data_IF_358728054832
#
_entry.id   IF_358728054832
#
_cell.length_a   1.000
_cell.length_b   1.000
_cell.length_c   1.000
_cell.angle_alpha   90.00
_cell.angle_beta   90.00
_cell.angle_gamma   90.00
#
_symmetry.space_group_name_H-M   'P 1'
#
loop_
_entity.id
_entity.type
_entity.pdbx_description
1 polymer ?
#
# COMPACT_ATOMS: atom_id res chain seq x y z
N UNK A 1 -6.63 -6.59 -4.91
CA UNK A 1 -7.44 -5.39 -5.16
C UNK A 1 -6.88 -3.76 -5.65
N UNK A 2 -7.37 -3.25 -6.68
CA UNK A 2 -6.32 -1.99 -6.71
C UNK A 2 -7.68 -0.89 -7.19
N UNK A 3 -7.42 0.34 -6.26
CA UNK A 3 -7.99 1.45 -6.69
C UNK A 3 -6.95 2.74 -6.43
N UNK A 4 -7.33 4.02 -6.76
CA UNK A 4 -6.95 5.10 -6.96
C UNK A 4 -6.92 5.35 -5.58
N UNK A 5 -7.81 6.33 -5.53
CA UNK A 5 -7.56 6.68 -3.93
C UNK A 5 -7.60 5.74 -2.86
N UNK A 6 -6.75 5.94 -1.63
CA UNK A 6 -6.64 5.08 -0.62
C UNK A 6 -7.41 5.24 0.81
N UNK A 7 -8.48 4.14 1.08
CA UNK A 7 -8.61 3.99 2.41
C UNK A 7 -8.02 4.53 3.58
N UNK A 8 -6.57 3.95 3.49
CA UNK A 8 -5.56 4.59 4.71
C UNK A 8 -4.57 5.22 3.62
N UNK A 9 -3.73 6.56 4.23
CA UNK A 9 -2.92 7.15 3.70
C UNK A 9 -2.37 8.39 4.93
N UNK A 10 -1.03 8.87 4.66
CA UNK A 10 -0.19 9.27 5.88
C UNK A 10 0.26 10.42 5.21
N UNK A 11 -0.55 10.61 3.20
CA UNK A 11 0.18 11.22 2.47
C UNK A 11 -0.59 12.30 3.24
N UNK A 12 0.10 13.73 1.49
CA UNK A 12 -0.68 15.00 1.96
C UNK A 12 -2.24 15.33 1.83
N UNK A 13 -2.60 14.15 0.84
CA UNK A 13 -4.30 14.23 0.37
C UNK A 13 -4.94 13.20 1.95
N UNK A 14 -3.87 12.60 2.43
CA UNK A 14 -4.73 11.46 3.81
C UNK A 14 -5.76 10.46 3.69
N UNK A 15 -6.24 9.92 4.48
CA UNK A 15 -7.13 9.14 3.87
C UNK A 15 -8.90 9.41 3.56
N UNK A 16 -9.14 8.66 2.68
CA UNK A 16 -10.43 8.34 2.36
C UNK A 16 -11.69 7.88 3.13
N UNK A 17 -11.54 8.63 4.09
CA UNK A 17 -12.72 7.95 4.92
C UNK A 17 -14.11 7.41 4.96
N UNK A 18 -14.60 7.59 3.19
CA UNK A 18 -15.62 7.39 2.96
C UNK A 18 -15.47 6.29 2.26
N UNK A 19 -14.56 5.80 1.59
CA UNK A 19 -13.76 4.39 0.97
C UNK A 19 -13.45 3.27 2.02
N UNK A 20 -13.01 4.09 3.10
CA UNK A 20 -12.72 3.33 4.10
C UNK A 20 -14.01 3.01 4.73
N UNK A 21 -14.82 3.12 5.11
CA UNK A 21 -16.06 2.95 5.52
C UNK A 21 -16.99 2.34 4.69
N UNK A 22 -16.78 2.16 3.74
CA UNK A 22 -18.03 1.44 2.70
C UNK A 22 -16.93 0.29 2.38
N UNK A 23 -15.65 -0.16 2.30
CA UNK A 23 -15.21 -1.01 1.45
C UNK A 23 -13.94 -1.88 2.23
N UNK A 24 -13.49 -1.15 3.30
CA UNK A 24 -12.51 -1.92 4.24
C UNK A 24 -13.22 -3.25 5.02
N UNK A 25 -14.81 -2.87 5.49
CA UNK A 25 -15.04 -3.81 5.98
C UNK A 25 -15.61 -5.01 4.75
N UNK A 26 -15.67 -4.66 3.39
CA UNK A 26 -16.33 -5.70 2.41
C UNK A 26 -14.81 -6.72 2.19
N UNK A 27 -13.58 -5.72 1.93
CA UNK A 27 -12.60 -6.33 1.48
C UNK A 27 -11.96 -7.06 2.75
N UNK A 28 -11.92 -7.19 4.15
CA UNK A 28 -11.59 -7.91 5.55
C UNK A 28 -12.57 -9.09 5.38
N UNK A 29 -14.67 -8.82 5.10
CA UNK A 29 -14.85 -10.36 5.60
C UNK A 29 -14.77 -11.44 4.15
N UNK A 30 -13.70 -10.49 2.75
CA UNK A 30 -14.03 -11.32 1.83
C UNK A 30 -12.40 -12.39 1.84
N UNK A 31 -11.80 -11.80 2.58
CA UNK A 31 -10.37 -12.20 2.45
C UNK A 31 -9.05 -11.52 2.28
N UNK A 32 -9.42 -10.36 1.83
CA UNK A 32 -8.44 -9.62 0.56
C UNK A 32 -7.00 -9.54 1.27
N UNK A 33 -5.98 -10.06 0.42
CA UNK A 33 -5.07 -10.28 1.16
C UNK A 33 -4.34 -8.74 1.31
N UNK A 34 -4.69 -8.04 -0.26
CA UNK A 34 -3.62 -7.38 -0.65
C UNK A 34 -4.35 -5.96 -1.13
N UNK A 35 -4.53 -4.83 -1.22
CA UNK A 35 -5.14 -3.28 -1.77
C UNK A 35 -4.08 -2.31 -2.21
N UNK A 36 -3.73 -2.34 -3.69
CA UNK A 36 -2.99 -1.16 -3.98
C UNK A 36 -3.50 -0.04 -4.96
N UNK A 37 -3.50 1.10 -4.07
CA UNK A 37 -3.69 2.35 -4.45
C UNK A 37 -2.54 3.47 -4.72
N UNK A 38 -3.03 4.44 -5.20
CA UNK A 38 -1.43 5.72 -5.41
C UNK A 38 -2.31 7.04 -5.11
N UNK A 39 -2.61 7.88 -5.82
CA UNK A 39 -3.59 9.00 -5.32
C UNK A 39 -2.43 10.02 -4.88
N UNK A 40 -2.30 9.72 -3.65
CA UNK A 40 -0.62 10.20 -2.87
C UNK A 40 0.76 9.95 -3.90
N UNK A 41 1.26 10.99 -3.67
CA UNK A 41 2.73 10.84 -4.81
C UNK A 41 3.93 9.97 -3.60
N UNK A 42 3.74 9.57 -3.31
CA UNK A 42 4.77 9.45 -2.02
C UNK A 42 4.60 7.34 -2.03
N UNK A 43 5.30 6.66 -1.14
CA UNK A 43 4.84 5.41 -0.89
C UNK A 43 4.69 4.78 0.35
N UNK A 44 3.65 4.25 0.69
CA UNK A 44 2.97 3.83 2.12
C UNK A 44 2.84 2.73 2.25
N UNK A 45 3.35 2.07 3.24
CA UNK A 45 2.96 0.04 3.80
C UNK A 45 2.27 0.74 4.98
N UNK A 46 1.00 -0.20 5.13
CA UNK A 46 0.30 0.33 6.51
C UNK A 46 0.51 -0.82 7.27
N UNK A 47 0.73 -1.24 8.50
CA UNK A 47 0.18 -2.39 9.11
C UNK A 47 -1.31 -3.42 8.96
N UNK A 48 -0.88 -4.16 8.43
CA UNK A 48 -2.77 -5.12 7.98
C UNK A 48 -3.60 -4.52 8.90
N UNK A 49 -4.21 -4.34 8.28
CA UNK A 49 -5.91 -3.66 9.37
C UNK A 49 -6.77 -4.87 8.77
N UNK A 50 -7.17 -5.59 10.11
CA UNK A 50 -7.97 -6.71 9.97
C UNK A 50 -8.00 -7.72 8.90
N UNK A 51 -6.32 -8.03 8.62
CA UNK A 51 -5.61 -8.99 8.00
C UNK A 51 -5.52 -8.21 6.21
N UNK A 52 -5.94 -7.64 6.17
CA UNK A 52 -5.77 -6.82 4.56
C UNK A 52 -4.21 -5.74 4.55
N UNK A 53 -4.16 -5.82 4.15
CA UNK A 53 -2.20 -5.15 3.46
C UNK A 53 -2.57 -4.04 2.62
N UNK A 54 -2.63 -3.03 2.94
CA UNK A 54 -2.85 -1.89 2.51
C UNK A 54 -1.56 -1.01 2.08
N UNK A 55 -1.30 -1.02 0.86
CA UNK A 55 -0.17 -0.17 0.15
C UNK A 55 -0.78 1.27 -0.94
N UNK A 56 0.25 1.99 -0.48
CA UNK A 56 0.50 3.28 -1.17
C UNK A 56 0.94 2.76 -2.39
N UNK A 57 1.23 3.04 -3.57
CA UNK A 57 2.81 3.18 -4.51
C UNK A 57 2.34 4.07 -5.74
N UNK A 58 1.93 5.39 -5.23
CA UNK A 58 1.81 6.16 -6.24
C UNK A 58 2.95 7.06 -6.71
N UNK A 59 4.02 6.91 -6.33
CA UNK A 59 5.47 7.47 -6.79
C UNK A 59 5.90 7.18 -8.39
N UNK A 60 5.00 7.31 -9.15
CA UNK A 60 5.46 6.72 -10.65
C UNK A 60 6.05 8.14 -11.44
N UNK A 61 6.18 8.70 -11.31
CA UNK A 61 7.53 9.85 -12.04
C UNK A 61 6.56 11.28 -12.43
N UNK A 62 5.44 12.06 -11.52
CA UNK A 62 5.45 13.19 -11.38
C UNK A 62 5.81 13.90 -10.05
N UNK A 63 6.99 13.33 -10.09
CA UNK A 63 7.58 13.80 -8.97
C UNK A 63 7.11 13.41 -7.08
N UNK A 64 7.71 13.54 -6.16
CA UNK A 64 7.15 12.79 -4.84
C UNK A 64 6.91 14.20 -4.34
N UNK A 65 5.97 13.98 -3.10
CA UNK A 65 5.47 14.56 -1.79
C UNK A 65 5.84 14.09 -1.03
N UNK A 66 5.98 14.88 0.68
CA UNK A 66 6.67 14.60 1.93
C UNK A 66 5.05 13.60 2.13
N UNK A 67 5.55 12.40 2.90
CA UNK A 67 5.23 11.91 3.81
C UNK A 67 5.33 11.20 5.26
N UNK A 68 4.31 11.16 6.09
CA UNK A 68 4.24 11.62 7.37
C UNK A 68 4.37 9.85 7.51
N UNK A 69 3.92 9.86 8.70
CA UNK A 69 3.60 8.40 9.87
C UNK A 69 2.56 8.44 10.51
N UNK A 70 1.11 7.85 10.55
CA UNK A 70 0.48 7.52 11.55
C UNK A 70 0.20 6.42 11.98
N UNK A 71 -0.68 6.09 13.01
CA UNK A 71 -0.53 4.95 13.94
C UNK A 71 -0.63 3.46 13.34
N UNK A 72 -1.30 3.85 12.71
CA UNK A 72 -1.39 2.41 10.87
C UNK A 72 -0.02 2.53 10.28
N UNK A 73 0.66 3.27 10.36
CA UNK A 73 1.81 3.40 8.88
C UNK A 73 2.90 2.16 9.55
N UNK A 74 2.95 1.23 8.80
CA UNK A 74 4.61 0.40 9.17
C UNK A 74 5.51 1.11 8.04
N UNK A 75 5.56 1.62 7.02
CA UNK A 75 6.62 2.48 6.52
C UNK A 75 6.39 3.38 5.54
N UNK A 76 6.98 4.45 5.04
CA UNK A 76 6.13 5.47 4.16
C UNK A 76 7.59 6.02 3.65
N UNK A 77 8.02 6.55 2.25
CA UNK A 77 9.22 7.09 1.72
C UNK A 77 8.70 7.90 0.64
N UNK A 78 9.18 9.06 0.60
CA UNK A 78 8.84 9.72 -0.59
C UNK A 78 9.98 9.58 -1.80
N UNK A 79 9.65 8.31 -2.52
CA UNK A 79 10.34 8.20 -3.17
C UNK A 79 9.89 7.92 -4.97
N UNK A 80 10.45 8.07 -5.73
CA UNK A 80 10.12 7.55 -6.96
C UNK A 80 10.43 6.02 -6.99
N UNK A 81 9.01 5.51 -7.62
CA UNK A 81 9.48 4.30 -7.58
C UNK A 81 8.52 3.07 -8.18
N UNK A 82 8.26 1.76 -8.28
CA UNK A 82 7.32 0.83 -8.77
C UNK A 82 7.11 -0.32 -7.91
N UNK A 83 6.11 -0.89 -7.84
CA UNK A 83 6.15 -2.35 -7.02
C UNK A 83 6.31 -3.91 -8.25
N UNK A 84 7.06 -4.63 -7.77
CA UNK A 84 6.33 -5.85 -8.09
C UNK A 84 5.66 -7.00 -7.08
N UNK A 85 4.57 -7.58 -7.75
CA UNK A 85 4.35 -8.71 -7.02
C UNK A 85 4.67 -9.89 -7.79
N UNK A 86 5.10 -10.49 -6.41
CA UNK A 86 5.09 -12.40 -6.45
C UNK A 86 4.26 -13.21 -6.28
N UNK A 87 3.49 -14.11 -7.04
CA UNK A 87 2.52 -14.71 -6.65
C UNK A 87 3.40 -16.75 -6.32
N UNK A 88 3.11 -16.58 -4.82
CA UNK A 88 3.79 -17.77 -4.93
C UNK A 88 2.32 -18.66 -4.37
N UNK A 89 2.95 -20.36 -4.33
CA UNK A 89 1.75 -21.29 -3.67
C UNK A 89 0.73 -20.93 -2.04
N UNK A 90 2.07 -20.04 -1.83
CA UNK A 90 1.66 -20.17 -0.16
C UNK A 90 1.81 -18.82 0.07
N UNK A 91 2.23 -17.80 -0.51
CA UNK A 91 2.47 -16.42 -0.11
C UNK A 91 2.34 -15.01 -1.43
N UNK A 92 2.01 -14.05 -1.03
CA UNK A 92 2.63 -13.46 -2.01
C UNK A 92 3.66 -11.98 -1.84
N UNK A 93 4.41 -11.70 -2.49
CA UNK A 93 5.85 -11.07 -2.12
C UNK A 93 5.71 -9.64 -3.00
N UNK A 94 5.39 -8.81 -2.31
CA UNK A 94 5.44 -7.29 -3.05
C UNK A 94 6.99 -6.53 -2.48
N UNK A 95 7.68 -6.12 -3.59
CA UNK A 95 8.58 -5.64 -3.83
C UNK A 95 8.88 -4.43 -3.70
N UNK A 96 9.15 -3.40 -3.00
CA UNK A 96 9.01 -1.86 -3.60
C UNK A 96 10.63 -1.44 -4.04
N UNK A 97 10.75 -0.91 -5.28
CA UNK A 97 12.06 -0.59 -6.16
C UNK A 97 12.08 0.46 -6.57
N UNK A 98 13.28 1.08 -5.92
CA UNK A 98 13.28 2.73 -6.42
C UNK A 98 13.71 3.08 -8.12
N UNK A 99 13.82 4.32 -8.31
CA UNK A 99 14.50 4.59 -9.55
C UNK A 99 15.64 4.66 -9.79
N UNK A 100 16.75 3.99 -8.97
CA UNK A 100 18.21 3.45 -9.21
C UNK A 100 17.92 1.65 -8.82
N UNK A 101 17.14 1.09 -8.60
CA UNK A 101 17.28 -0.24 -8.60
C UNK A 101 17.60 -1.03 -7.66
N UNK A 102 17.24 0.13 -6.43
CA UNK A 102 17.36 -0.32 -5.07
C UNK A 102 15.73 -1.33 -4.34
N UNK A 103 16.06 -1.87 -3.33
CA UNK A 103 14.64 -2.07 -3.57
C UNK A 103 14.70 -1.88 -1.76
N UNK A 104 14.21 -1.02 -1.61
CA UNK A 104 13.89 0.01 -0.29
C UNK A 104 12.32 -0.72 0.70
N UNK A 105 11.89 -1.06 0.28
CA UNK A 105 11.32 -1.92 0.66
C UNK A 105 10.25 -3.15 0.52
N UNK A 106 9.85 -4.15 1.76
CA UNK A 106 9.39 -5.55 0.61
C UNK A 106 8.17 -5.72 1.75
N UNK A 107 6.99 -6.81 1.43
CA UNK A 107 6.15 -6.76 2.02
C UNK A 107 5.64 -8.31 1.65
N UNK A 108 5.72 -9.29 2.92
CA UNK A 108 4.94 -10.87 2.51
C UNK A 108 3.81 -10.91 3.11
N UNK A 109 2.71 -11.37 2.43
CA UNK A 109 1.59 -11.89 2.64
C UNK A 109 1.14 -12.69 2.42
N UNK A 110 1.37 -13.79 3.32
CA UNK A 110 1.00 -15.32 3.78
C UNK A 110 -0.52 -15.66 3.23
N UNK A 111 -0.57 -16.70 1.97
CA UNK A 111 -2.31 -16.95 1.79
C UNK A 111 -2.74 -17.23 3.31
N UNK A 112 -3.55 -16.74 3.62
CA UNK A 112 -4.87 -17.39 4.57
C UNK A 112 -5.45 -18.35 4.20
N UNK A 113 -5.65 -19.73 4.95
CA UNK A 113 -6.23 -20.75 4.97
C UNK A 113 -7.89 -20.78 5.08
#
# INVERSE_FOLDING_TARGET
VYMHRPPYSSGEHGSDTGLRTKLAPVLERHGVQLVLSGHDHDYERMIPQDGVAYVVTGGGGRGTRPVGESSFTAFSEAVIHFVIVEVLVDELILHAIDATGVEFDSLVVPRDR
#
